data_IF_175493493521
#
_entry.id   IF_175493493521
#
_cell.length_a   1.000
_cell.length_b   1.000
_cell.length_c   1.000
_cell.angle_alpha   90.00
_cell.angle_beta   90.00
_cell.angle_gamma   90.00
#
_symmetry.space_group_name_H-M   'P 1'
#
loop_
_entity.id
_entity.type
_entity.pdbx_description
1 polymer ?
#
# COMPACT_ATOMS: atom_id res chain seq x y z
N UNK A 1 8.57 -7.35 -24.48
CA UNK A 1 9.58 -7.38 -25.47
C UNK A 1 9.66 -6.39 -26.30
N UNK A 2 8.95 -6.16 -27.11
CA UNK A 2 8.80 -4.66 -27.96
C UNK A 2 9.19 -3.04 -27.07
N UNK A 3 8.32 -3.14 -25.69
CA UNK A 3 8.63 -2.08 -24.91
C UNK A 3 10.15 -2.02 -24.75
N UNK A 4 11.16 -3.13 -24.17
CA UNK A 4 12.50 -2.89 -23.90
C UNK A 4 13.50 -2.92 -24.68
N UNK A 5 12.96 -2.90 -25.91
CA UNK A 5 13.57 -3.00 -27.36
C UNK A 5 13.99 -1.53 -28.00
N UNK A 6 12.67 -0.54 -27.02
CA UNK A 6 12.54 0.54 -28.66
C UNK A 6 13.11 1.31 -27.55
N UNK A 7 13.86 2.37 -28.52
CA UNK A 7 15.00 3.17 -28.37
C UNK A 7 14.53 4.56 -27.36
N UNK A 8 13.29 5.08 -27.33
CA UNK A 8 12.24 5.69 -27.09
C UNK A 8 12.09 4.91 -25.12
N UNK A 9 10.97 4.59 -25.22
CA UNK A 9 10.19 3.76 -24.18
C UNK A 9 11.48 3.00 -23.23
N UNK A 10 12.68 2.38 -23.82
CA UNK A 10 13.39 2.20 -22.66
C UNK A 10 13.90 2.95 -21.97
N UNK A 11 13.75 4.48 -22.09
CA UNK A 11 14.76 5.66 -21.43
C UNK A 11 13.46 5.94 -20.15
N UNK A 12 12.46 5.38 -20.53
CA UNK A 12 11.35 6.25 -19.36
C UNK A 12 11.06 5.57 -18.49
N UNK A 13 10.32 5.76 -17.28
CA UNK A 13 10.02 5.43 -15.64
C UNK A 13 9.15 4.56 -16.39
N UNK A 14 8.67 2.50 -15.95
CA UNK A 14 7.97 1.84 -16.05
C UNK A 14 7.58 1.56 -14.77
N UNK A 15 6.32 1.74 -14.51
CA UNK A 15 6.01 1.18 -13.08
C UNK A 15 4.00 0.87 -13.50
N UNK A 16 4.16 -0.81 -12.99
CA UNK A 16 3.04 -1.78 -12.79
C UNK A 16 2.21 -1.67 -11.87
N UNK A 17 0.94 -2.34 -12.12
CA UNK A 17 -0.09 -2.68 -10.84
C UNK A 17 0.34 -4.48 -11.11
N UNK A 18 1.01 -4.91 -10.47
CA UNK A 18 1.12 -6.37 -10.87
C UNK A 18 0.45 -7.65 -11.11
N UNK A 19 -0.78 -7.67 -11.03
CA UNK A 19 -1.97 -8.07 -10.67
C UNK A 19 -3.02 -7.38 -11.57
N UNK A 20 -4.18 -8.67 -12.23
CA UNK A 20 -4.99 -8.42 -12.52
C UNK A 20 -6.36 -9.47 -12.05
N UNK A 21 -7.77 -9.41 -12.48
CA UNK A 21 -8.39 -10.38 -11.53
C UNK A 21 -9.00 -11.98 -12.43
N UNK A 22 -7.93 -12.33 -13.20
CA UNK A 22 -8.01 -13.36 -13.34
C UNK A 22 -7.23 -14.19 -12.91
N UNK A 23 -7.45 -15.38 -13.45
CA UNK A 23 -6.71 -16.86 -12.68
C UNK A 23 -4.83 -16.25 -13.18
N UNK A 24 -4.06 -16.92 -12.18
CA UNK A 24 -2.80 -16.68 -12.60
C UNK A 24 -2.24 -15.06 -12.69
N UNK A 25 -3.42 -14.45 -12.57
CA UNK A 25 -3.41 -12.86 -12.29
C UNK A 25 -2.27 -12.30 -11.98
N UNK A 26 -2.15 -12.75 -10.81
CA UNK A 26 -1.00 -12.14 -9.28
C UNK A 26 0.45 -12.07 -10.07
N UNK A 27 1.20 -10.89 -10.34
CA UNK A 27 2.46 -11.11 -11.26
C UNK A 27 3.35 -10.33 -10.33
N UNK A 28 3.35 -10.33 -8.74
CA UNK A 28 4.38 -9.88 -7.76
C UNK A 28 5.37 -10.47 -8.47
N UNK A 29 6.59 -9.30 -8.21
CA UNK A 29 7.93 -9.78 -8.39
C UNK A 29 8.70 -9.83 -10.05
N UNK A 30 7.31 -10.70 -10.63
CA UNK A 30 7.28 -10.85 -11.97
C UNK A 30 7.51 -10.40 -13.34
N UNK A 31 7.81 -9.03 -13.18
CA UNK A 31 7.86 -8.20 -14.25
C UNK A 31 9.15 -8.03 -14.21
N UNK A 32 9.56 -7.54 -15.61
CA UNK A 32 10.87 -7.71 -16.24
C UNK A 32 11.45 -6.91 -15.63
N UNK A 33 13.22 -6.69 -15.42
CA UNK A 33 14.21 -5.09 -14.90
C UNK A 33 13.91 -4.12 -14.88
N UNK A 34 13.18 -3.20 -15.99
CA UNK A 34 13.43 -1.99 -15.97
C UNK A 34 11.94 -1.64 -15.41
N UNK A 35 10.40 -2.57 -15.44
CA UNK A 35 9.80 -1.45 -14.52
C UNK A 35 9.85 -1.94 -12.71
N UNK A 36 9.15 -0.99 -12.27
CA UNK A 36 8.71 -1.37 -10.58
C UNK A 36 7.46 -1.38 -10.87
N UNK A 37 7.31 -1.62 -9.59
CA UNK A 37 5.57 -2.71 -9.40
C UNK A 37 5.07 -1.98 -7.99
N UNK A 38 3.56 -1.54 -7.77
CA UNK A 38 3.23 -1.34 -6.97
C UNK A 38 2.91 -2.82 -6.13
N UNK A 39 3.70 -2.11 -4.66
CA UNK A 39 4.09 -3.57 -3.99
C UNK A 39 2.55 -3.48 -2.58
N UNK A 40 1.42 -4.19 -3.26
CA UNK A 40 0.80 -4.74 -2.40
C UNK A 40 0.86 -5.11 -0.66
N UNK A 41 2.01 -5.77 -0.85
CA UNK A 41 2.54 -7.22 0.11
C UNK A 41 2.72 -6.07 1.16
N UNK A 42 3.65 -4.45 0.71
CA UNK A 42 4.14 -3.46 1.44
C UNK A 42 2.88 -3.03 1.84
N UNK A 43 1.68 -2.66 1.13
CA UNK A 43 0.73 -1.65 1.71
C UNK A 43 0.37 -2.55 2.98
N UNK A 44 -0.47 -4.01 2.52
CA UNK A 44 -1.04 -4.60 3.75
C UNK A 44 -0.31 -5.05 4.80
N UNK A 45 0.95 -5.15 4.86
CA UNK A 45 1.77 -6.08 5.85
C UNK A 45 1.86 -4.90 6.89
N UNK A 46 2.12 -3.45 6.10
CA UNK A 46 2.53 -1.81 6.90
C UNK A 46 0.98 -1.85 7.53
N UNK A 47 0.30 -2.01 7.29
CA UNK A 47 -1.43 -1.75 7.44
C UNK A 47 -1.53 -2.97 8.33
N UNK A 48 -1.32 -4.36 8.48
CA UNK A 48 -1.58 -5.30 9.35
C UNK A 48 -0.64 -4.57 10.68
N UNK A 49 0.44 -4.55 10.30
CA UNK A 49 1.64 -4.54 11.50
C UNK A 49 1.17 -3.01 12.57
N UNK A 50 0.91 -2.25 11.95
CA UNK A 50 0.30 -1.01 12.65
C UNK A 50 -0.77 -0.89 13.23
N UNK A 51 -1.81 -1.84 12.76
CA UNK A 51 -3.43 -2.55 13.32
C UNK A 51 -3.47 -2.95 14.46
N UNK A 52 -2.14 -3.58 14.64
CA UNK A 52 -1.73 -4.62 15.67
C UNK A 52 -1.80 -6.08 15.79
N UNK A 53 -2.25 -6.70 14.33
CA UNK A 53 -1.93 -7.76 13.88
C UNK A 53 -1.16 -8.59 14.49
N UNK A 54 -1.19 -9.81 14.97
CA UNK A 54 0.12 -10.46 15.27
C UNK A 54 1.16 -11.50 14.60
N UNK A 55 2.03 -11.74 14.93
CA UNK A 55 3.00 -12.33 13.80
C UNK A 55 3.39 -11.73 12.64
N UNK A 56 3.45 -9.86 12.74
CA UNK A 56 3.78 -8.88 11.74
C UNK A 56 5.39 -9.22 11.22
N UNK A 57 6.25 -8.99 12.84
CA UNK A 57 7.58 -8.87 12.57
C UNK A 57 8.46 -9.08 11.03
N UNK A 58 8.32 -10.39 11.14
CA UNK A 58 9.25 -11.19 9.70
C UNK A 58 8.89 -10.49 8.44
N UNK A 59 7.52 -10.30 8.46
CA UNK A 59 7.09 -9.66 7.16
C UNK A 59 7.57 -8.33 6.89
N UNK A 60 7.64 -7.25 7.90
CA UNK A 60 7.63 -5.92 8.07
C UNK A 60 8.95 -5.93 8.43
N UNK A 61 9.98 -6.84 8.52
CA UNK A 61 11.33 -6.43 8.12
C UNK A 61 11.87 -6.87 6.72
N UNK A 62 11.22 -7.42 5.75
CA UNK A 62 11.00 -7.82 4.58
C UNK A 62 10.76 -6.59 3.70
N UNK A 63 9.51 -5.71 4.32
CA UNK A 63 9.21 -4.68 3.50
C UNK A 63 10.02 -3.35 3.94
N UNK A 64 10.78 -3.06 5.48
CA UNK A 64 11.68 -2.07 5.56
C UNK A 64 12.58 -2.34 4.56
N UNK A 65 13.20 -3.41 4.23
CA UNK A 65 14.08 -3.79 3.23
C UNK A 65 14.36 -3.52 2.22
N UNK A 66 13.60 -2.98 1.45
CA UNK A 66 13.09 -2.65 0.16
C UNK A 66 12.48 -4.21 -0.43
N UNK A 67 11.92 -5.32 -0.07
CA UNK A 67 11.23 -6.43 -0.27
C UNK A 67 12.42 -7.55 -0.95
N UNK A 68 13.38 -7.44 -0.68
CA UNK A 68 14.26 -8.40 -1.41
C UNK A 68 13.53 -9.83 -1.73
N UNK A 69 13.02 -10.40 -0.74
CA UNK A 69 11.57 -11.71 -0.60
C UNK A 69 10.82 -11.49 -1.97
N UNK A 70 10.71 -10.49 -2.63
CA UNK A 70 10.37 -10.11 -4.18
C UNK A 70 10.97 -9.78 -5.26
N UNK A 71 12.19 -8.92 -4.97
CA UNK A 71 12.86 -8.81 -6.15
C UNK A 71 14.44 -9.18 -6.36
N UNK A 72 14.63 -9.39 -5.07
CA UNK A 72 16.66 -9.98 -5.04
C UNK A 72 16.62 -11.07 -6.05
N UNK A 73 16.05 -11.73 -6.05
CA UNK A 73 16.06 -13.34 -6.49
C UNK A 73 16.29 -13.05 -8.34
N UNK A 74 15.19 -11.95 -9.04
CA UNK A 74 15.66 -11.28 -10.22
C UNK A 74 16.59 -10.68 -10.67
N UNK A 75 17.37 -10.06 -9.84
CA UNK A 75 18.38 -9.07 -10.08
C UNK A 75 17.72 -7.98 -10.35
N UNK A 76 16.72 -7.61 -9.29
CA UNK A 76 16.37 -6.06 -9.22
C UNK A 76 16.55 -6.03 -8.05
N UNK A 77 16.69 -4.51 -8.30
CA UNK A 77 17.66 -3.76 -6.66
C UNK A 77 16.12 -3.03 -6.26
N UNK A 78 16.18 -2.77 -4.78
CA UNK A 78 14.75 -2.35 -4.19
C UNK A 78 14.09 -0.78 -4.74
N UNK A 79 14.70 -0.03 -5.58
CA UNK A 79 13.79 0.69 -6.92
C UNK A 79 12.59 0.25 -7.16
N UNK A 80 12.90 -1.35 -7.80
CA UNK A 80 11.67 -1.88 -8.10
C UNK A 80 10.43 -1.94 -7.36
N UNK A 81 10.46 -1.65 -5.81
CA UNK A 81 9.47 -1.74 -5.14
C UNK A 81 9.32 -0.44 -5.49
N UNK A 82 7.96 -0.46 -5.22
CA UNK A 82 7.08 1.08 -5.11
C UNK A 82 6.34 0.75 -4.09
N UNK A 83 7.17 1.71 -2.84
CA UNK A 83 6.25 1.13 -1.51
C UNK A 83 4.55 2.09 -1.30
N UNK A 84 3.93 1.92 -0.85
CA UNK A 84 2.82 2.76 -0.75
C UNK A 84 1.68 2.09 0.56
N UNK A 85 1.13 2.78 1.39
CA UNK A 85 0.15 2.66 2.17
C UNK A 85 -1.44 2.76 1.48
N UNK A 86 -1.45 3.84 0.75
CA UNK A 86 -2.58 4.64 0.39
C UNK A 86 -2.52 4.89 -0.73
N UNK A 87 -3.48 4.72 -2.00
CA UNK A 87 -3.68 4.94 -3.26
C UNK A 87 -4.75 5.71 -3.18
N UNK A 88 -5.42 6.19 -4.41
CA UNK A 88 -6.73 6.03 -5.02
C UNK A 88 -7.87 5.37 -4.68
N UNK A 89 -7.08 3.92 -4.57
CA UNK A 89 -8.07 2.65 -5.03
C UNK A 89 -8.29 2.98 -3.08
N UNK A 90 -9.49 2.40 -2.13
CA UNK A 90 -9.94 2.32 -0.87
C UNK A 90 -9.85 3.46 -0.24
N UNK A 91 -9.21 3.31 1.56
CA UNK A 91 -9.28 4.29 2.18
C UNK A 91 -8.09 5.22 1.79
N UNK A 92 -7.71 6.90 2.33
CA UNK A 92 -7.40 7.67 2.15
C UNK A 92 -6.43 7.16 3.60
N UNK A 93 -5.70 8.26 3.85
CA UNK A 93 -4.74 7.92 5.49
C UNK A 93 -5.78 7.94 6.53
N UNK A 94 -6.17 9.49 6.27
CA UNK A 94 -7.15 9.59 7.64
C UNK A 94 -8.21 8.47 7.76
N UNK A 95 -9.02 8.23 6.55
CA UNK A 95 -10.19 6.90 6.89
C UNK A 95 -9.38 5.53 6.57
N UNK A 96 -8.10 5.37 7.14
CA UNK A 96 -7.28 4.04 7.10
C UNK A 96 -7.70 4.23 8.93
N UNK A 97 -7.52 5.20 9.25
CA UNK A 97 -6.99 5.08 10.90
C UNK A 97 -8.66 5.84 11.53
N UNK A 98 -10.11 5.53 11.01
CA UNK A 98 -10.89 6.22 11.37
C UNK A 98 -12.36 5.27 10.93
N UNK A 99 -11.75 4.59 10.46
CA UNK A 99 -13.36 3.46 9.77
C UNK A 99 -12.60 2.03 9.53
N UNK A 100 -13.50 1.27 10.55
CA UNK A 100 -13.62 0.09 10.15
C UNK A 100 -14.53 -0.46 9.00
N UNK A 101 -15.05 -0.59 8.04
CA UNK A 101 -16.23 -0.38 7.43
C UNK A 101 -15.81 0.32 6.26
N UNK A 102 -16.36 0.00 5.52
CA UNK A 102 -16.47 1.01 4.29
C UNK A 102 -18.24 1.45 3.96
N UNK A 103 -17.79 2.79 4.09
CA UNK A 103 -19.65 3.49 3.42
C UNK A 103 -19.59 4.06 1.96
N UNK A 104 -20.02 3.54 1.15
CA UNK A 104 -19.65 3.34 -0.19
C UNK A 104 -21.06 3.85 -0.66
N UNK A 105 -22.21 3.60 0.32
CA UNK A 105 -24.03 4.41 0.07
C UNK A 105 -24.18 5.11 -0.69
N UNK A 106 -23.30 5.97 -1.10
CA UNK A 106 -23.46 6.86 -1.92
C UNK A 106 -23.68 6.54 -3.67
N UNK A 107 -22.48 5.44 -3.75
CA UNK A 107 -22.01 5.07 -5.14
C UNK A 107 -23.38 3.88 -5.62
N UNK A 108 -24.45 4.25 -5.12
CA UNK A 108 -26.02 3.21 -5.32
C UNK A 108 -25.94 2.05 -5.44
N UNK A 109 -24.65 1.32 -4.84
CA UNK A 109 -24.89 -0.07 -4.84
C UNK A 109 -24.78 -0.82 -3.68
N UNK A 110 -25.73 -0.36 -2.92
CA UNK A 110 -26.14 -1.25 -1.60
C UNK A 110 -24.57 -1.25 -0.69
N UNK A 111 -23.73 -0.72 -0.91
CA UNK A 111 -22.53 -0.63 -0.08
C UNK A 111 -21.46 -2.30 -0.62
N UNK A 112 -22.37 -2.87 -1.53
CA UNK A 112 -21.35 -4.08 -2.46
C UNK A 112 -19.94 -3.54 -2.80
N UNK A 113 -20.12 -2.57 -3.51
CA UNK A 113 -18.43 -2.06 -4.57
C UNK A 113 -17.19 -1.74 -2.85
N UNK A 114 -16.07 -1.92 -4.01
CA UNK A 114 -15.04 -1.59 -2.80
C UNK A 114 -14.91 -2.65 -2.05
N UNK A 115 -13.47 -2.78 -2.00
CA UNK A 115 -12.54 -4.19 -1.15
C UNK A 115 -13.30 -4.01 0.24
N UNK A 116 -13.15 -5.03 0.83
CA UNK A 116 -13.97 -5.42 2.12
C UNK A 116 -12.75 -5.58 3.52
N UNK A 117 -11.59 -5.66 2.55
CA UNK A 117 -10.19 -6.26 3.66
C UNK A 117 -9.12 -5.01 3.27
N UNK A 118 -10.06 -3.88 4.05
CA UNK A 118 -8.72 -2.20 3.82
C UNK A 118 -7.57 -1.98 4.86
N UNK A 119 -7.77 -3.02 6.03
CA UNK A 119 -6.81 -3.16 6.83
C UNK A 119 -6.79 -2.23 7.49
N UNK A 120 -8.11 -1.74 8.03
CA UNK A 120 -8.09 -0.54 8.96
C UNK A 120 -8.44 -0.91 10.25
N UNK A 121 -8.38 0.49 11.06
CA UNK A 121 -8.66 0.69 12.24
C UNK A 121 -8.80 2.22 12.74
N UNK A 122 -10.48 1.96 13.65
CA UNK A 122 -11.35 3.21 14.04
C UNK A 122 -10.74 3.96 14.81
N UNK A 123 -9.39 3.31 15.53
CA UNK A 123 -9.34 4.08 16.99
C UNK A 123 -9.96 3.91 18.14
N UNK A 124 -10.95 3.71 17.72
CA UNK A 124 -11.98 3.32 19.13
C UNK A 124 -13.70 3.61 18.66
N UNK A 125 -13.41 4.73 17.67
CA UNK A 125 -14.62 4.81 17.14
C UNK A 125 -15.05 4.80 15.54
N UNK A 126 -16.03 4.98 15.27
CA UNK A 126 -16.24 4.78 13.77
C UNK A 126 -16.35 5.90 12.90
N UNK A 127 -16.08 7.01 12.16
CA UNK A 127 -15.87 8.31 11.56
C UNK A 127 -15.08 9.10 12.84
N UNK A 128 -15.65 10.34 12.18
CA UNK A 128 -15.23 12.29 12.93
C UNK A 128 -16.23 11.53 14.35
N UNK A 129 -15.49 11.90 15.37
CA UNK A 129 -15.36 11.93 16.89
C UNK A 129 -14.60 13.09 17.75
N UNK A 130 -15.55 13.49 18.74
CA UNK A 130 -14.95 14.76 19.47
C UNK A 130 -14.22 14.07 20.33
N UNK A 131 -13.74 12.47 21.11
CA UNK A 131 -13.07 12.04 21.93
C UNK A 131 -11.11 12.56 21.57
N UNK A 132 -10.88 13.44 22.48
CA UNK A 132 -9.46 14.10 22.63
C UNK A 132 -8.63 13.00 22.67
N UNK A 133 -9.01 11.34 23.13
CA UNK A 133 -8.15 10.62 22.83
C UNK A 133 -7.85 9.51 22.14
N UNK A 134 -9.07 9.41 21.34
CA UNK A 134 -9.15 8.94 19.53
C UNK A 134 -8.25 9.71 18.88
N UNK A 135 -8.38 10.77 18.69
CA UNK A 135 -7.74 12.01 17.96
C UNK A 135 -6.63 11.61 18.11
N UNK A 136 -5.98 11.91 19.45
CA UNK A 136 -4.73 11.91 19.58
C UNK A 136 -4.10 10.74 19.08
N UNK A 137 -4.92 9.40 19.34
CA UNK A 137 -4.35 8.05 17.98
C UNK A 137 -4.25 8.21 17.22
N UNK A 138 -5.29 8.55 16.75
CA UNK A 138 -5.54 8.82 15.13
C UNK A 138 -4.16 9.59 14.61
N UNK A 139 -3.96 10.63 14.91
CA UNK A 139 -3.15 11.35 14.35
C UNK A 139 -1.80 10.55 14.54
N UNK A 140 -1.46 10.18 15.79
CA UNK A 140 -0.24 9.12 16.18
C UNK A 140 0.41 8.31 14.99
N UNK A 141 -1.01 7.58 14.66
CA UNK A 141 -1.11 6.42 13.53
C UNK A 141 -0.71 7.15 12.07
N UNK A 142 -1.26 8.35 11.86
CA UNK A 142 -0.88 8.68 10.71
C UNK A 142 0.37 8.82 10.56
N UNK A 143 1.45 9.31 11.27
CA UNK A 143 3.07 9.53 11.45
C UNK A 143 3.32 8.68 11.66
N UNK A 144 2.71 7.61 12.31
CA UNK A 144 4.02 6.25 12.15
C UNK A 144 3.62 4.98 10.43
N UNK A 145 2.30 5.63 9.86
CA UNK A 145 2.76 4.95 8.59
C UNK A 145 3.46 6.19 7.82
N UNK A 146 3.05 7.36 8.16
CA UNK A 146 3.95 8.35 7.07
C UNK A 146 5.34 7.99 6.82
N UNK A 147 5.93 7.78 9.04
CA UNK A 147 7.35 7.44 9.49
C UNK A 147 7.57 6.77 8.53
N UNK A 148 7.25 5.25 8.66
CA UNK A 148 7.41 3.96 7.92
C UNK A 148 7.73 3.91 6.34
N UNK A 149 6.51 4.75 5.84
CA UNK A 149 7.07 4.90 4.22
C UNK A 149 8.13 5.65 3.92
N UNK A 150 8.17 6.81 4.59
CA UNK A 150 9.51 7.12 3.88
C UNK A 150 10.59 7.06 4.40
N UNK A 151 10.66 6.40 5.51
CA UNK A 151 11.90 5.84 5.52
C UNK A 151 12.21 4.29 5.59
N UNK A 152 11.03 3.29 4.83
CA UNK A 152 11.29 2.69 4.22
C UNK A 152 12.53 2.31 3.27
N UNK A 153 13.53 1.25 2.33
CA UNK A 153 14.33 1.35 1.31
C UNK A 153 12.92 1.08 0.34
N UNK A 154 13.01 1.33 -0.86
CA UNK A 154 12.42 1.54 -2.38
C UNK A 154 11.87 3.00 -2.73
N UNK A 155 10.91 2.87 -3.79
CA UNK A 155 10.17 4.04 -3.65
C UNK A 155 9.06 4.49 -3.01
N UNK A 156 9.04 5.35 -2.43
CA UNK A 156 8.09 6.33 -1.26
C UNK A 156 6.46 6.38 -2.07
N UNK A 157 5.27 5.90 -2.69
CA UNK A 157 4.40 6.60 -3.15
C UNK A 157 3.98 7.24 -1.77
N UNK A 158 3.50 8.36 -1.80
CA UNK A 158 2.83 9.49 -1.27
C UNK A 158 1.05 9.48 -1.85
N UNK A 159 0.24 9.26 -1.41
CA UNK A 159 -2.04 9.27 -1.83
C UNK A 159 -1.60 11.35 -1.96
N UNK A 160 -1.87 11.34 -2.81
CA UNK A 160 -1.90 13.49 -2.61
C UNK A 160 -3.18 13.58 -1.77
N UNK A 161 -3.07 14.29 -0.79
CA UNK A 161 -3.93 15.10 0.45
C UNK A 161 -3.89 13.98 1.81
N UNK A 162 -2.85 13.12 1.79
CA UNK A 162 -2.27 12.40 2.86
C UNK A 162 -1.48 13.50 3.83
N UNK A 163 -0.80 14.38 2.98
CA UNK A 163 0.20 15.48 4.41
C UNK A 163 -0.58 16.01 4.78
#
# INVERSE_FOLDING_TARGET
QVIQQDPILSQVKLIAEPWDVGEGGYQVGNFPVPWSEWNGKYRDSVRGFWKGDEGRIAEMAYRLTGSPDLYEHHGRRPYASVNFVTAHDGFTLTDLVSYNEKHNELNADENRDGDNNNQSWNGGAEGPTDDPQVNALRDRQRRNFLTTLLLSQGVPMLCGGDE
#
